data_IF_747300535629
#
_entry.id   IF_747300535629
#
_cell.length_a   1.000
_cell.length_b   1.000
_cell.length_c   1.000
_cell.angle_alpha   90.00
_cell.angle_beta   90.00
_cell.angle_gamma   90.00
#
_symmetry.space_group_name_H-M   'P 1'
#
loop_
_entity.id
_entity.type
_entity.pdbx_description
1 polymer ?
#
# COMPACT_ATOMS: atom_id res chain seq x y z
N UNK A 1 4.10 18.24 9.43
CA UNK A 1 4.75 16.72 9.44
C UNK A 1 4.91 16.71 8.40
N UNK A 2 5.82 16.13 7.96
CA UNK A 2 6.11 16.07 5.87
C UNK A 2 5.44 14.16 6.02
N UNK A 3 4.72 14.32 4.71
CA UNK A 3 3.88 13.09 4.01
C UNK A 3 4.44 12.27 3.03
N UNK A 4 5.09 11.59 3.30
CA UNK A 4 5.43 10.89 1.94
C UNK A 4 4.72 9.77 1.41
N UNK A 5 3.94 9.94 0.49
CA UNK A 5 3.25 8.32 -0.17
C UNK A 5 4.35 7.31 -0.37
N UNK A 6 4.05 5.84 -0.13
CA UNK A 6 4.97 4.87 -0.78
C UNK A 6 4.05 4.01 -1.64
N UNK A 7 4.49 3.62 -2.79
CA UNK A 7 3.15 2.89 -3.63
C UNK A 7 3.76 1.95 -4.62
N UNK A 8 3.81 0.70 -3.62
CA UNK A 8 4.45 -0.73 -5.01
C UNK A 8 3.55 -1.05 -5.38
N UNK A 9 4.46 -0.93 -6.89
CA UNK A 9 3.94 -1.76 -8.45
C UNK A 9 5.13 -2.28 -8.79
N UNK A 10 5.91 -3.25 -8.28
CA UNK A 10 6.43 -4.14 -8.66
C UNK A 10 5.98 -5.44 -9.28
N UNK A 11 4.53 -5.26 -8.66
CA UNK A 11 4.05 -6.95 -8.62
C UNK A 11 3.18 -7.27 -10.38
N UNK A 12 4.00 -8.24 -10.73
CA UNK A 12 3.15 -8.84 -12.05
C UNK A 12 1.10 -9.23 -11.91
N UNK A 13 0.55 -8.61 -10.91
CA UNK A 13 -0.54 -8.70 -10.41
C UNK A 13 -1.29 -10.51 -11.36
N UNK A 14 -1.29 -11.34 -10.90
CA UNK A 14 -1.36 -12.82 -10.46
C UNK A 14 -3.05 -13.11 -11.00
N UNK A 15 -3.17 -12.49 -10.64
CA UNK A 15 -5.32 -12.67 -10.20
C UNK A 15 -6.04 -11.92 -11.33
N UNK A 16 -5.35 -11.08 -11.93
CA UNK A 16 -6.46 -10.52 -13.17
C UNK A 16 -5.59 -11.46 -14.65
N UNK A 17 -6.27 -12.12 -15.05
CA UNK A 17 -6.16 -13.18 -16.28
C UNK A 17 -5.92 -11.60 -17.47
N UNK A 18 -5.14 -11.27 -17.30
CA UNK A 18 -4.64 -10.13 -18.20
C UNK A 18 -3.42 -10.35 -18.91
N UNK A 19 -3.01 -9.90 -19.58
CA UNK A 19 -1.66 -9.30 -21.05
C UNK A 19 -0.43 -8.53 -20.08
N UNK A 20 -1.27 -7.93 -19.26
CA UNK A 20 -0.23 -7.04 -18.67
C UNK A 20 -0.58 -6.61 -16.92
N UNK A 21 0.03 -6.14 -15.96
CA UNK A 21 -0.42 -6.24 -14.83
C UNK A 21 -1.61 -4.90 -14.25
N UNK A 22 -2.54 -5.46 -13.46
CA UNK A 22 -3.70 -4.82 -13.05
C UNK A 22 -3.31 -3.30 -13.70
N UNK A 23 -2.47 -2.74 -12.50
CA UNK A 23 -2.27 -1.26 -12.68
C UNK A 23 -1.97 -0.67 -13.75
N UNK A 24 -1.67 -1.28 -14.46
CA UNK A 24 -1.37 -0.91 -16.29
C UNK A 24 -2.35 -0.84 -17.48
N UNK A 25 -3.44 -1.87 -17.09
CA UNK A 25 -4.50 -2.06 -17.46
C UNK A 25 -5.79 -0.10 -17.69
N UNK A 26 -6.28 0.53 -18.39
CA UNK A 26 -6.58 1.40 -18.65
C UNK A 26 -8.09 1.81 -18.23
N UNK A 27 -8.67 2.52 -17.58
CA UNK A 27 -9.80 3.27 -17.50
C UNK A 27 -10.03 4.44 -18.25
N UNK A 28 -11.10 4.75 -19.31
CA UNK A 28 -10.65 6.07 -20.09
C UNK A 28 -9.93 7.22 -20.15
N UNK A 29 -9.21 6.59 -21.01
CA UNK A 29 -7.37 6.41 -21.66
C UNK A 29 -6.33 6.71 -21.04
N UNK A 30 -6.52 6.42 -19.05
CA UNK A 30 -5.30 6.40 -18.62
C UNK A 30 -5.29 5.03 -17.99
N UNK A 31 -4.55 4.95 -17.12
CA UNK A 31 -3.51 3.23 -16.31
C UNK A 31 -5.05 3.85 -14.76
N UNK A 32 -4.81 2.49 -14.69
CA UNK A 32 -5.42 2.51 -12.89
C UNK A 32 -4.13 3.10 -12.08
N UNK A 33 -3.02 2.84 -12.37
CA UNK A 33 -2.17 3.71 -11.85
C UNK A 33 -2.14 4.99 -11.34
N UNK A 34 -2.28 5.76 -13.53
CA UNK A 34 -2.04 6.88 -13.15
C UNK A 34 -3.66 7.46 -12.60
N UNK A 35 -4.42 7.09 -12.27
CA UNK A 35 -6.07 7.29 -12.01
C UNK A 35 -5.52 7.53 -9.88
N UNK A 36 -4.74 6.45 -9.37
CA UNK A 36 -4.49 6.39 -8.00
C UNK A 36 -3.20 7.56 -7.73
N UNK A 37 -2.63 7.63 -8.60
CA UNK A 37 -1.58 8.58 -8.63
C UNK A 37 -1.96 10.32 -8.94
N UNK A 38 -3.20 10.22 -9.71
CA UNK A 38 -3.51 11.66 -9.05
C UNK A 38 -4.21 11.84 -8.22
N UNK A 39 -4.83 10.95 -7.27
CA UNK A 39 -5.41 11.47 -5.89
C UNK A 39 -4.69 11.75 -5.19
N UNK A 40 -3.29 11.31 -5.15
CA UNK A 40 -2.20 10.72 -3.84
C UNK A 40 -1.30 12.74 -4.11
N UNK A 41 -1.41 12.85 -5.59
CA UNK A 41 -0.23 14.01 -6.37
C UNK A 41 -1.33 15.51 -6.19
N UNK A 42 -2.21 14.94 -6.11
CA UNK A 42 -3.07 16.48 -5.96
C UNK A 42 -3.53 16.70 -4.52
N UNK A 43 -3.61 16.03 -3.59
CA UNK A 43 -3.64 16.33 -2.07
C UNK A 43 -2.18 17.19 -1.76
N UNK A 44 -2.59 18.24 -0.86
CA UNK A 44 -1.59 19.78 -0.64
C UNK A 44 -1.11 19.09 0.64
N UNK A 45 -0.88 18.49 1.22
CA UNK A 45 -0.81 17.28 2.71
C UNK A 45 0.34 16.46 2.44
N UNK A 46 0.66 16.20 1.29
CA UNK A 46 1.22 15.49 0.59
C UNK A 46 2.53 15.70 -0.06
N UNK A 47 3.84 15.20 0.31
CA UNK A 47 5.29 16.30 0.18
C UNK A 47 5.48 15.34 -1.23
N UNK A 48 6.07 14.18 -0.84
CA UNK A 48 6.56 13.37 -2.22
C UNK A 48 5.91 12.19 -2.47
N UNK A 49 6.31 11.74 -3.70
CA UNK A 49 5.56 10.22 -4.43
C UNK A 49 6.72 9.43 -4.39
N UNK A 50 7.19 8.08 -3.50
CA UNK A 50 7.96 7.05 -3.67
C UNK A 50 7.32 5.76 -5.08
N UNK A 51 7.56 5.51 -6.18
CA UNK A 51 6.80 4.24 -6.80
C UNK A 51 7.86 3.47 -6.55
N UNK A 52 7.76 1.99 -6.04
CA UNK A 52 8.64 1.13 -6.55
C UNK A 52 8.06 0.19 -7.76
N UNK A 53 8.73 0.02 -8.87
CA UNK A 53 8.21 -0.49 -9.82
C UNK A 53 9.59 -1.49 -10.52
N UNK A 54 8.68 -2.96 -11.00
CA UNK A 54 9.48 -3.72 -11.93
C UNK A 54 10.79 -2.93 -11.98
N UNK A 55 12.11 -4.06 -12.14
CA UNK A 55 13.22 -3.91 -12.74
C UNK A 55 12.89 -4.03 -14.51
N UNK A 56 13.46 -2.61 -14.93
CA UNK A 56 13.19 -2.57 -16.50
C UNK A 56 11.81 -2.56 -17.00
N UNK A 57 10.49 -2.11 -16.40
CA UNK A 57 9.15 -2.17 -16.14
C UNK A 57 8.75 -1.63 -17.55
N UNK A 58 8.63 -1.97 -18.59
CA UNK A 58 8.38 -1.83 -20.26
C UNK A 58 7.18 -0.62 -20.10
N UNK A 59 6.25 -0.73 -18.95
CA UNK A 59 4.70 -0.38 -18.95
C UNK A 59 4.69 1.61 -18.58
N UNK A 60 6.20 1.70 -18.01
CA UNK A 60 6.13 3.08 -17.54
C UNK A 60 6.31 4.01 -18.80
N UNK A 61 7.30 4.11 -19.75
CA UNK A 61 7.15 4.53 -20.84
C UNK A 61 6.17 4.99 -21.61
N UNK A 62 5.24 4.28 -21.73
CA UNK A 62 3.95 4.50 -21.99
C UNK A 62 2.79 5.31 -21.34
N UNK A 63 3.57 5.67 -20.36
CA UNK A 63 2.75 6.75 -19.33
C UNK A 63 3.49 8.31 -19.60
N UNK A 64 2.39 9.37 -19.59
CA UNK A 64 2.71 10.69 -19.92
C UNK A 64 3.01 11.63 -18.76
N UNK A 65 3.03 11.00 -17.77
CA UNK A 65 3.04 10.89 -16.27
C UNK A 65 4.80 10.90 -15.82
N UNK A 66 5.16 10.24 -16.36
CA UNK A 66 6.74 10.80 -15.74
C UNK A 66 7.25 10.88 -17.25
N UNK A 67 8.57 11.77 -17.18
CA UNK A 67 9.07 12.06 -15.58
C UNK A 67 8.10 13.12 -15.05
N UNK A 68 8.36 12.72 -13.59
CA UNK A 68 7.47 13.90 -12.62
C UNK A 68 8.05 14.54 -11.33
N UNK A 69 8.30 15.76 -11.16
CA UNK A 69 8.84 16.37 -10.16
C UNK A 69 8.81 15.80 -8.65
N UNK A 70 7.74 15.54 -8.67
CA UNK A 70 7.14 15.03 -7.35
C UNK A 70 7.30 13.19 -7.42
N UNK A 71 7.73 12.57 -8.31
CA UNK A 71 7.70 11.47 -8.03
C UNK A 71 8.94 10.55 -7.86
N UNK A 72 9.62 9.91 -7.22
CA UNK A 72 10.91 9.09 -7.47
C UNK A 72 10.51 7.99 -7.45
N UNK A 73 11.19 7.21 -9.19
CA UNK A 73 11.18 5.92 -9.10
C UNK A 73 12.54 4.94 -8.29
N UNK A 74 11.58 3.97 -7.64
CA UNK A 74 12.66 3.12 -6.70
C UNK A 74 12.57 1.69 -7.93
N UNK A 75 13.24 0.84 -7.35
CA UNK A 75 13.55 -0.68 -8.00
C UNK A 75 13.01 -0.95 -7.01
N UNK A 76 11.32 -1.96 -6.67
CA UNK A 76 11.08 -3.00 -6.21
C UNK A 76 11.41 -4.17 -5.89
N UNK A 77 11.31 -5.11 -4.74
CA UNK A 77 11.56 -6.37 -4.61
C UNK A 77 11.06 -7.69 -4.76
N UNK A 78 11.24 -8.45 -4.98
CA UNK A 78 10.01 -10.17 -5.02
C UNK A 78 9.14 -9.99 -4.28
N UNK A 79 8.49 -9.32 -3.26
CA UNK A 79 7.26 -9.26 -2.80
C UNK A 79 6.52 -8.11 -2.29
N UNK A 80 5.63 -7.39 -2.37
CA UNK A 80 4.77 -6.12 -2.05
C UNK A 80 5.61 -5.81 -0.95
N UNK A 81 6.30 -6.20 0.75
CA UNK A 81 6.91 -5.69 1.11
C UNK A 81 7.97 -5.33 1.23
N UNK A 82 8.92 -6.34 0.09
CA UNK A 82 9.98 -5.77 -0.36
C UNK A 82 10.18 -4.84 -0.57
N UNK A 83 9.21 -4.05 -1.48
CA UNK A 83 9.43 -3.57 -2.69
C UNK A 83 8.68 -2.22 -1.61
N UNK A 84 7.92 -2.53 -0.51
CA UNK A 84 7.60 -1.00 0.27
C UNK A 84 9.00 -0.63 1.04
N UNK A 85 9.78 -1.54 1.86
CA UNK A 85 10.92 -1.18 2.31
C UNK A 85 12.01 -0.53 1.73
N UNK A 86 12.13 -1.15 -0.07
CA UNK A 86 12.96 -0.39 -0.60
C UNK A 86 12.28 1.23 -1.10
N UNK A 87 11.31 1.24 -1.14
CA UNK A 87 10.53 2.76 -0.90
C UNK A 87 11.37 3.27 0.22
N UNK A 88 10.91 2.88 1.52
CA UNK A 88 11.52 3.28 2.94
C UNK A 88 12.74 3.88 2.91
N UNK A 89 13.32 2.85 2.46
CA UNK A 89 15.30 3.35 2.05
C UNK A 89 15.87 4.30 1.40
N UNK A 90 14.36 4.79 0.62
CA UNK A 90 14.67 6.37 0.01
C UNK A 90 14.30 7.34 0.43
N UNK A 91 13.88 7.27 1.77
CA UNK A 91 13.47 8.09 2.22
C UNK A 91 14.33 8.63 3.36
N UNK A 92 15.03 10.49 3.17
CA UNK A 92 16.04 10.63 3.97
C UNK A 92 15.55 11.45 5.42
N UNK A 93 14.45 11.10 5.98
CA UNK A 93 14.07 11.99 6.83
C UNK A 93 13.26 10.77 7.39
N UNK A 94 13.94 10.56 8.41
CA UNK A 94 13.47 9.15 9.45
C UNK A 94 12.04 9.32 10.42
N UNK A 95 12.01 10.59 10.32
CA UNK A 95 10.62 11.15 11.32
C UNK A 95 9.50 11.71 10.48
N UNK A 96 9.71 11.33 9.00
CA UNK A 96 8.61 11.60 7.82
C UNK A 96 7.17 10.50 8.21
N UNK A 97 6.25 10.61 8.14
CA UNK A 97 5.24 9.80 7.76
C UNK A 97 4.61 9.28 6.25
N UNK A 98 4.76 8.29 6.41
CA UNK A 98 4.57 7.55 5.21
C UNK A 98 2.55 6.90 5.08
N UNK A 99 2.71 7.23 3.86
CA UNK A 99 1.43 6.75 3.13
C UNK A 99 1.74 5.24 2.23
N UNK A 100 1.32 4.71 2.86
CA UNK A 100 1.44 3.26 2.26
C UNK A 100 0.08 3.20 1.27
N UNK A 101 0.21 2.76 0.11
CA UNK A 101 -1.17 2.94 -0.79
C UNK A 101 -0.86 1.75 -2.07
N UNK A 102 -2.35 0.92 -2.22
CA UNK A 102 -1.41 0.40 -3.46
C UNK A 102 -1.78 0.59 -4.58
N UNK A 103 -1.21 0.58 -5.90
CA UNK A 103 -1.29 1.00 -7.05
C UNK A 103 -2.43 0.75 -7.83
N UNK A 104 -3.09 -0.15 -7.75
CA UNK A 104 -4.53 -0.63 -7.90
C UNK A 104 -5.63 -0.34 -7.49
N UNK A 105 -5.84 0.98 -6.88
CA UNK A 105 -7.02 1.48 -5.83
C UNK A 105 -7.34 2.73 -6.17
N UNK A 106 -7.84 3.16 -7.61
CA UNK A 106 -7.97 4.73 -7.63
C UNK A 106 -9.07 4.94 -7.21
N UNK A 107 -9.94 4.36 -6.29
CA UNK A 107 -11.28 5.39 -5.54
C UNK A 107 -10.59 5.96 -4.50
N UNK A 108 -9.76 5.74 -4.00
CA UNK A 108 -9.22 6.52 -2.79
C UNK A 108 -9.94 8.15 -3.11
N UNK A 109 -10.21 8.85 -1.76
CA UNK A 109 -10.53 10.23 -1.84
C UNK A 109 -10.03 11.41 -1.00
N UNK A 110 -9.73 12.50 -1.16
CA UNK A 110 -9.30 14.06 -0.40
C UNK A 110 -9.54 13.46 1.24
N UNK A 111 -11.22 13.31 1.10
CA UNK A 111 -11.56 12.90 2.16
C UNK A 111 -10.72 11.65 3.01
N UNK A 112 -11.12 10.66 2.53
CA UNK A 112 -10.54 9.75 3.28
C UNK A 112 -8.82 9.87 3.60
N UNK A 113 -8.26 10.51 2.54
CA UNK A 113 -6.62 10.92 3.13
C UNK A 113 -6.85 11.86 4.49
N UNK A 114 -7.52 12.87 4.58
CA UNK A 114 -7.70 13.85 6.11
C UNK A 114 -7.98 12.74 6.59
N UNK A 115 -9.01 12.37 6.74
CA UNK A 115 -9.57 11.33 7.90
C UNK A 115 -7.69 10.21 8.60
N UNK A 116 -7.07 10.01 8.20
CA UNK A 116 -6.01 9.72 8.18
C UNK A 116 -4.70 10.53 8.79
N UNK A 117 -4.76 11.49 8.71
CA UNK A 117 -3.75 13.27 8.52
C UNK A 117 -4.52 13.24 9.74
N UNK A 118 -5.02 13.34 10.19
CA UNK A 118 -6.04 14.09 11.54
C UNK A 118 -5.32 13.08 12.45
N UNK A 119 -4.75 11.90 12.54
CA UNK A 119 -4.43 10.98 13.47
C UNK A 119 -3.40 11.56 14.42
N UNK A 120 -3.35 11.36 15.81
CA UNK A 120 -2.18 12.20 16.70
C UNK A 120 -1.51 10.59 17.46
N UNK A 121 -2.30 9.57 17.57
CA UNK A 121 -1.13 8.44 17.62
C UNK A 121 -0.13 8.17 17.05
N UNK A 122 0.97 7.93 17.74
CA UNK A 122 2.36 7.38 17.21
C UNK A 122 2.16 5.70 16.53
N UNK A 123 1.79 5.39 17.17
CA UNK A 123 1.29 4.02 16.44
C UNK A 123 0.83 3.93 14.80
N UNK A 124 0.16 5.05 14.56
CA UNK A 124 -0.10 4.94 13.47
C UNK A 124 -1.76 4.57 13.13
N UNK A 125 -2.07 4.58 11.56
CA UNK A 125 -3.68 4.20 11.34
C UNK A 125 -3.66 3.51 10.42
N UNK A 126 -4.74 2.98 10.02
CA UNK A 126 -4.88 1.98 8.69
C UNK A 126 -6.60 2.68 8.06
N UNK A 127 -6.68 2.72 6.88
CA UNK A 127 -8.08 2.15 6.15
C UNK A 127 -9.08 1.29 6.51
N UNK A 128 -9.94 1.13 7.11
CA UNK A 128 -10.71 -0.27 7.16
C UNK A 128 -11.75 -0.31 6.91
N UNK A 129 -12.80 -1.62 6.43
CA UNK A 129 -14.12 -1.23 6.19
C UNK A 129 -14.72 -2.55 7.38
N UNK A 130 -16.14 -2.51 8.63
CA UNK A 130 -16.27 -3.23 9.00
C UNK A 130 -16.80 -4.60 8.24
N UNK A 131 -16.75 -5.92 8.17
CA UNK A 131 -17.29 -7.02 8.00
C UNK A 131 -18.97 -6.81 7.80
N UNK A 132 -19.44 -6.73 6.88
CA UNK A 132 -20.75 -6.91 6.64
C UNK A 132 -21.95 -8.11 6.17
N UNK A 133 -20.62 -9.00 5.50
CA UNK A 133 -20.99 -10.33 4.78
C UNK A 133 -20.71 -11.58 6.26
N UNK A 134 -21.86 -12.65 5.88
CA UNK A 134 -21.62 -13.96 6.97
C UNK A 134 -20.10 -14.18 6.61
N UNK A 135 -19.07 -14.21 7.50
CA UNK A 135 -17.85 -14.97 7.17
C UNK A 135 -17.57 -16.35 7.99
N UNK A 136 -17.23 -17.07 6.74
CA UNK A 136 -17.32 -18.35 6.89
C UNK A 136 -16.25 -18.93 7.12
N UNK A 137 -15.63 -19.47 7.90
CA UNK A 137 -14.16 -20.61 8.29
C UNK A 137 -14.40 -21.78 6.98
N UNK A 138 -13.50 -21.86 6.03
CA UNK A 138 -13.48 -23.37 5.52
C UNK A 138 -12.38 -23.90 5.72
N UNK A 139 -12.05 -25.04 5.93
CA UNK A 139 -10.78 -26.38 5.99
C UNK A 139 -10.20 -26.12 4.48
N UNK A 140 -9.06 -26.95 4.16
CA UNK A 140 -8.86 -27.00 2.70
C UNK A 140 -9.41 -27.93 1.44
N UNK A 141 -10.44 -28.68 1.98
CA UNK A 141 -11.42 -29.44 1.30
C UNK A 141 -12.62 -28.22 0.89
N UNK A 142 -12.63 -26.61 1.19
CA UNK A 142 -13.32 -25.72 1.21
C UNK A 142 -14.91 -26.54 1.74
N UNK A 143 -14.93 -27.44 2.68
CA UNK A 143 -15.94 -27.34 3.85
C UNK A 143 -16.23 -26.16 4.66
N UNK A 144 -17.23 -26.00 4.99
CA UNK A 144 -17.57 -24.84 5.74
C UNK A 144 -17.71 -25.50 7.45
N UNK A 145 -16.61 -24.89 8.09
CA UNK A 145 -16.26 -25.42 9.60
C UNK A 145 -16.79 -24.88 10.61
N UNK A 146 -17.15 -23.39 10.72
CA UNK A 146 -18.00 -22.51 11.29
C UNK A 146 -18.19 -21.52 10.41
N UNK A 147 -19.41 -20.41 11.05
CA UNK A 147 -19.66 -18.92 11.16
C UNK A 147 -18.99 -18.40 12.23
N UNK A 148 -18.05 -17.11 11.42
CA UNK A 148 -17.19 -16.40 12.57
C UNK A 148 -18.08 -14.90 13.02
N UNK A 149 -18.07 -14.97 14.76
CA UNK A 149 -18.85 -13.65 14.78
C UNK A 149 -17.90 -12.59 13.64
N UNK A 150 -18.65 -11.24 13.74
CA UNK A 150 -17.89 -9.98 12.71
C UNK A 150 -18.38 -8.45 13.26
N UNK A 151 -18.57 -9.14 14.50
CA UNK A 151 -18.97 -8.16 15.15
C UNK A 151 -17.65 -7.34 15.53
N UNK A 152 -16.30 -7.89 15.93
CA UNK A 152 -15.22 -7.19 15.81
C UNK A 152 -14.10 -7.35 14.69
N UNK A 153 -14.30 -7.94 13.43
CA UNK A 153 -13.98 -8.18 12.11
C UNK A 153 -13.99 -6.61 11.43
N UNK A 154 -12.75 -6.40 11.14
CA UNK A 154 -12.39 -5.29 9.96
C UNK A 154 -11.73 -5.93 8.78
N UNK A 155 -11.99 -5.19 7.71
CA UNK A 155 -11.47 -5.54 6.40
C UNK A 155 -10.57 -4.66 6.30
N UNK A 156 -9.51 -4.96 6.31
CA UNK A 156 -7.88 -3.48 6.04
C UNK A 156 -8.13 -3.61 4.41
N UNK A 157 -7.81 -1.66 4.61
CA UNK A 157 -7.96 -1.19 3.21
C UNK A 157 -6.29 -0.81 3.24
N UNK A 158 -5.76 0.12 1.77
CA UNK A 158 -4.87 1.30 2.23
C UNK A 158 -5.42 2.33 1.80
N UNK A 159 -5.16 3.19 1.97
CA UNK A 159 -3.50 4.03 2.46
C UNK A 159 -3.40 3.06 3.73
N UNK A 160 -2.13 2.99 4.28
CA UNK A 160 -1.82 2.49 5.81
C UNK A 160 -0.88 3.71 6.14
N UNK A 161 -0.88 3.93 7.16
CA UNK A 161 -0.10 5.58 7.60
C UNK A 161 0.45 5.26 8.88
N UNK A 162 2.22 5.10 8.91
CA UNK A 162 3.17 5.37 9.44
C UNK A 162 3.88 5.93 9.46
N UNK A 163 4.97 6.31 10.65
CA UNK A 163 5.98 6.82 10.88
C UNK A 163 7.08 6.05 9.95
N UNK A 164 7.74 6.49 9.76
CA UNK A 164 8.92 5.52 8.40
C UNK A 164 9.90 5.23 9.06
N UNK A 165 10.47 5.32 10.42
CA UNK A 165 11.53 4.90 11.25
C UNK A 165 11.04 3.39 11.86
N UNK A 166 9.68 3.85 12.58
CA UNK A 166 9.17 2.57 12.93
C UNK A 166 8.70 1.93 12.19
N UNK A 167 8.29 1.97 10.22
CA UNK A 167 7.50 0.79 10.14
C UNK A 167 8.67 0.36 9.22
N UNK A 168 9.93 1.12 9.06
CA UNK A 168 11.01 0.32 8.27
C UNK A 168 11.37 -0.60 9.05
N UNK A 169 11.69 -0.02 10.36
CA UNK A 169 12.59 -1.54 11.48
C UNK A 169 11.27 -2.78 11.56
N UNK A 170 10.12 -2.36 11.29
CA UNK A 170 8.93 -3.60 11.62
C UNK A 170 9.32 -4.57 10.66
N UNK A 171 9.21 -3.64 9.09
CA UNK A 171 9.44 -4.61 8.40
C UNK A 171 10.67 -5.35 7.80
N UNK A 172 11.90 -4.74 8.50
CA UNK A 172 13.47 -5.64 7.96
C UNK A 172 13.24 -6.49 9.07
N UNK A 173 12.70 -6.45 10.56
CA UNK A 173 12.88 -7.28 11.39
C UNK A 173 11.08 -8.68 10.62
N UNK A 174 10.45 -8.36 10.34
CA UNK A 174 9.32 -9.33 9.82
C UNK A 174 9.89 -10.00 8.87
N UNK A 175 10.55 -9.39 7.88
CA UNK A 175 10.79 -9.99 6.32
C UNK A 175 12.61 -10.69 6.52
N UNK A 176 13.44 -10.32 7.71
CA UNK A 176 14.43 -11.06 7.99
C UNK A 176 13.89 -12.57 9.35
N UNK A 177 12.84 -12.28 9.96
CA UNK A 177 12.48 -13.72 10.37
C UNK A 177 11.57 -14.61 9.92
N UNK A 178 11.47 -14.14 8.41
CA UNK A 178 10.56 -15.02 7.42
C UNK A 178 9.15 -14.70 7.38
N UNK A 179 8.38 -14.18 7.96
CA UNK A 179 7.28 -13.71 8.63
C UNK A 179 6.55 -13.37 7.63
N UNK A 180 5.36 -13.89 7.49
CA UNK A 180 4.13 -13.80 5.97
C UNK A 180 3.88 -12.31 6.48
N UNK A 181 4.20 -11.46 5.94
CA UNK A 181 3.91 -10.07 5.79
C UNK A 181 2.25 -9.62 4.89
N UNK A 182 1.34 -9.35 5.39
CA UNK A 182 0.10 -9.42 4.23
C UNK A 182 -0.08 -7.78 4.03
N UNK A 183 0.23 -6.90 4.79
CA UNK A 183 0.26 -5.51 4.66
C UNK A 183 0.96 -4.53 6.00
N UNK A 184 1.24 -3.35 5.64
CA UNK A 184 2.39 -2.81 7.03
C UNK A 184 1.70 -2.86 8.49
N UNK A 185 0.37 -2.82 8.47
CA UNK A 185 -0.28 -3.35 9.64
C UNK A 185 0.01 -4.60 10.23
N UNK A 186 0.30 -5.74 9.56
CA UNK A 186 0.64 -6.79 10.12
C UNK A 186 2.39 -7.09 10.32
N UNK A 187 2.93 -6.48 9.68
CA UNK A 187 4.49 -5.78 10.07
C UNK A 187 4.50 -5.57 11.69
N UNK A 188 3.61 -3.78 12.08
CA UNK A 188 3.73 -3.19 12.70
C UNK A 188 3.03 -4.36 14.29
N UNK A 189 2.09 -4.73 14.13
CA UNK A 189 1.58 -5.75 14.74
C UNK A 189 2.67 -7.39 15.43
N UNK A 190 3.45 -7.37 14.60
CA UNK A 190 4.74 -8.46 14.83
C UNK A 190 5.68 -7.05 15.64
N UNK A 191 6.21 -6.12 15.73
CA UNK A 191 6.87 -5.35 16.21
C UNK A 191 6.41 -5.12 17.39
N UNK A 192 5.14 -5.22 18.12
CA UNK A 192 4.06 -5.08 19.21
C UNK A 192 3.81 -4.07 19.41
N UNK A 193 3.28 -3.46 17.72
CA UNK A 193 2.05 -2.39 18.04
C UNK A 193 0.81 -2.94 17.95
N UNK A 194 -0.33 -1.70 18.33
CA UNK A 194 -1.93 -2.10 18.52
C UNK A 194 -2.66 -1.43 17.49
#
# INVERSE_FOLDING_TARGET
REIIAVIPAAGVGSRMQANKPKQYLKILDKTILEHTLSVILSHPAINHVILAVGKNDPYLSEMTLFPHQNITLVEGGETRAESVLNGLNAIKNDYAWVLVHDAARPCLTHQDLNKLFQIDDEQGAILAIPAVDTIKRANEQQDIIKTEDRTELWLAQTPQFFRCDLLRNALEQGLSQGANITDEASAMELAGFQ
#
